data_IF_009468686262
#
_entry.id   IF_009468686262
#
_cell.length_a   1.000
_cell.length_b   1.000
_cell.length_c   1.000
_cell.angle_alpha   90.00
_cell.angle_beta   90.00
_cell.angle_gamma   90.00
#
_symmetry.space_group_name_H-M   'P 1'
#
loop_
_entity.id
_entity.type
_entity.pdbx_description
1 polymer ?
#
# COMPACT_ATOMS: atom_id res chain seq x y z
N UNK A 1 -0.32 -3.26 -11.31
CA UNK A 1 -2.00 -4.04 -11.11
C UNK A 1 -2.48 -2.43 -10.57
N UNK A 2 -3.46 -2.28 -10.81
CA UNK A 2 -4.18 -1.53 -9.89
C UNK A 2 -5.45 -1.45 -9.24
N UNK A 3 -5.49 -1.39 -8.49
CA UNK A 3 -7.49 -1.59 -6.97
C UNK A 3 -7.51 -0.84 -6.25
N UNK A 4 -8.16 -0.80 -4.99
CA UNK A 4 -8.42 0.50 -4.63
C UNK A 4 -8.50 -0.54 -3.07
N UNK A 5 -7.95 0.13 -1.72
CA UNK A 5 -8.12 0.49 -0.55
C UNK A 5 -9.12 -0.30 -0.03
N UNK A 6 -9.17 -1.59 0.70
CA UNK A 6 -10.21 -2.09 1.35
C UNK A 6 -10.06 -1.25 2.92
N UNK A 7 -9.13 -1.70 3.40
CA UNK A 7 -8.66 -1.28 5.24
C UNK A 7 -7.21 -0.80 4.68
N UNK A 8 -7.14 0.04 5.95
CA UNK A 8 -5.31 0.11 6.47
C UNK A 8 -5.75 -0.42 7.94
N UNK A 9 -4.86 -1.13 7.98
CA UNK A 9 -5.23 -1.60 9.77
C UNK A 9 -4.55 -0.40 10.62
N UNK A 10 -5.00 -0.06 11.99
CA UNK A 10 -4.54 1.33 12.55
C UNK A 10 -3.59 1.45 13.00
N UNK A 11 -2.31 0.59 12.66
CA UNK A 11 -0.92 0.83 12.78
C UNK A 11 -0.49 1.19 11.74
N UNK A 12 -1.07 1.55 10.41
CA UNK A 12 -0.82 1.57 9.54
C UNK A 12 0.26 0.42 8.61
N UNK A 13 0.53 -0.74 9.35
CA UNK A 13 1.47 -1.75 9.09
C UNK A 13 0.94 -2.91 7.73
N UNK A 14 -0.25 -2.66 7.89
CA UNK A 14 -0.90 -3.37 6.87
C UNK A 14 -1.68 -2.73 6.31
N UNK A 15 -2.08 -3.07 5.36
CA UNK A 15 -2.92 -2.60 3.77
C UNK A 15 -3.67 -3.85 3.11
N UNK A 16 -5.15 -3.77 3.29
CA UNK A 16 -6.30 -4.70 2.20
C UNK A 16 -6.67 -3.98 1.19
N UNK A 17 -6.67 -4.91 -0.04
CA UNK A 17 -7.54 -3.97 -1.29
C UNK A 17 -8.80 -5.02 -0.95
N UNK A 18 -9.02 -4.16 -2.16
CA UNK A 18 -10.38 -4.98 -2.60
C UNK A 18 -10.33 -6.12 -3.66
N UNK A 19 -9.32 -5.96 -4.08
CA UNK A 19 -8.90 -7.76 -5.50
C UNK A 19 -8.70 -8.55 -4.17
N UNK A 20 -8.34 -9.02 -2.70
CA UNK A 20 -8.19 -9.59 -1.74
C UNK A 20 -6.71 -9.97 -1.54
N UNK A 21 -6.10 -9.19 -2.29
CA UNK A 21 -4.52 -9.35 -1.69
C UNK A 21 -4.45 -8.41 -0.18
N UNK A 22 -3.12 -8.77 0.60
CA UNK A 22 -3.24 -8.62 1.83
C UNK A 22 -1.38 -7.75 1.52
N UNK A 23 -1.07 -6.63 2.28
CA UNK A 23 0.52 -6.07 2.34
C UNK A 23 0.87 -5.42 3.67
N UNK A 24 1.75 -6.15 3.75
CA UNK A 24 2.53 -5.76 4.74
C UNK A 24 3.77 -4.62 4.42
N UNK A 25 3.30 -3.01 4.63
CA UNK A 25 4.24 -1.72 4.87
C UNK A 25 5.36 -1.91 5.17
N UNK A 26 6.16 -1.15 4.49
CA UNK A 26 7.89 -1.25 5.20
C UNK A 26 7.29 -0.02 6.24
N UNK A 27 8.18 -0.25 7.71
CA UNK A 27 7.74 0.40 8.90
C UNK A 27 8.58 2.19 8.52
N UNK A 28 9.24 2.14 7.74
CA UNK A 28 9.59 3.59 7.09
C UNK A 28 8.60 4.81 6.74
N UNK A 29 7.65 3.79 6.30
CA UNK A 29 6.56 4.25 5.45
C UNK A 29 5.13 4.18 5.96
N UNK A 30 4.81 3.86 7.16
CA UNK A 30 3.98 3.80 8.25
C UNK A 30 3.08 5.34 8.18
N UNK A 31 4.09 6.43 8.28
CA UNK A 31 3.49 7.26 8.34
C UNK A 31 2.82 8.21 7.13
N UNK A 32 2.87 7.50 6.11
CA UNK A 32 1.84 8.01 4.92
C UNK A 32 0.98 6.65 4.78
N UNK A 33 1.05 5.21 5.33
CA UNK A 33 -0.25 4.54 4.61
C UNK A 33 -1.41 5.17 5.63
N UNK A 34 -0.55 5.57 6.78
CA UNK A 34 -1.88 5.67 7.80
C UNK A 34 -3.07 7.09 7.55
N UNK A 35 -2.41 7.47 6.65
CA UNK A 35 -3.11 8.90 6.01
C UNK A 35 -3.81 8.08 5.33
N UNK A 36 -4.24 6.67 4.55
CA UNK A 36 -4.73 6.56 3.18
C UNK A 36 -6.25 6.03 3.89
N UNK A 37 -7.10 6.19 3.10
CA UNK A 37 -8.73 5.81 3.27
C UNK A 37 -9.06 4.72 2.22
N UNK A 38 -10.25 4.17 3.00
CA UNK A 38 -10.38 3.05 2.13
C UNK A 38 -11.28 3.62 0.47
N UNK A 39 -11.08 2.94 -0.37
CA UNK A 39 -11.67 3.11 -1.72
C UNK A 39 -10.95 4.08 -2.35
N UNK A 40 -10.33 4.45 -1.54
CA UNK A 40 -8.67 4.86 -2.66
C UNK A 40 -7.84 4.04 -3.59
N UNK A 41 -7.81 4.61 -4.75
CA UNK A 41 -7.19 3.98 -5.94
C UNK A 41 -5.65 3.64 -5.34
N UNK A 42 -5.14 2.36 -5.71
CA UNK A 42 -3.96 1.78 -5.38
C UNK A 42 -3.22 1.15 -6.54
N UNK A 43 -2.11 2.04 -7.11
CA UNK A 43 -1.41 1.20 -8.39
C UNK A 43 0.01 0.18 -7.31
N UNK A 44 -0.18 -0.81 -7.88
CA UNK A 44 1.15 -1.74 -7.80
C UNK A 44 2.14 -1.99 -8.40
N UNK A 45 3.23 -1.88 -8.89
CA UNK A 45 4.33 -1.63 -9.14
C UNK A 45 5.62 -2.74 -8.32
N UNK A 46 6.13 -3.86 -9.13
CA UNK A 46 7.19 -4.22 -8.80
C UNK A 46 8.79 -3.28 -8.83
N UNK A 47 9.23 -3.85 -7.50
CA UNK A 47 10.91 -3.08 -7.70
C UNK A 47 11.63 -4.00 -7.26
N UNK A 48 13.05 -3.21 -7.30
CA UNK A 48 14.59 -4.18 -7.14
C UNK A 48 14.67 -4.93 -5.52
N UNK A 49 13.52 -4.39 -4.48
CA UNK A 49 13.97 -4.74 -2.99
C UNK A 49 13.37 -6.36 -2.85
N UNK A 50 14.48 -6.79 -2.06
CA UNK A 50 14.10 -8.36 -2.15
C UNK A 50 13.31 -8.66 -0.96
N UNK A 51 13.59 -7.48 0.07
CA UNK A 51 12.71 -7.68 1.35
C UNK A 51 10.85 -6.78 1.61
N UNK A 52 11.08 -6.14 0.63
CA UNK A 52 10.23 -5.59 -0.27
C UNK A 52 9.62 -5.21 -1.30
N UNK A 53 9.57 -5.89 -1.92
CA UNK A 53 9.24 -6.46 -3.60
C UNK A 53 8.57 -5.70 -4.24
N UNK A 54 7.38 -4.83 -3.69
CA UNK A 54 6.25 -3.90 -4.51
C UNK A 54 6.43 -2.68 -3.88
N UNK A 55 5.65 -1.61 -4.60
CA UNK A 55 5.74 0.11 -4.39
C UNK A 55 4.32 -0.08 -4.41
N UNK A 56 3.52 -0.03 -3.24
CA UNK A 56 1.77 1.05 -3.34
C UNK A 56 1.50 2.08 -3.70
N UNK A 57 1.30 2.57 -4.71
CA UNK A 57 1.18 3.96 -4.57
C UNK A 57 -0.27 4.52 -4.77
N UNK A 58 -0.60 5.37 -4.12
CA UNK A 58 -2.14 6.16 -3.87
C UNK A 58 -1.79 7.34 -4.64
N UNK A 59 -3.00 7.21 -5.67
CA UNK A 59 -3.01 7.94 -7.28
C UNK A 59 -4.39 9.13 -6.57
N UNK A 60 -4.59 9.10 -5.75
CA UNK A 60 -5.56 10.03 -4.93
C UNK A 60 -5.10 10.91 -3.93
N UNK A 61 -4.14 10.68 -3.93
CA UNK A 61 -3.18 12.07 -3.33
C UNK A 61 -2.89 13.54 -4.10
N UNK A 62 -2.46 14.16 -4.02
CA UNK A 62 -2.24 15.29 -4.41
C UNK A 62 -0.94 14.65 -4.83
N UNK A 63 0.13 14.83 -4.76
CA UNK A 63 0.79 14.20 -5.51
C UNK A 63 1.08 12.79 -4.95
N UNK A 64 1.54 11.59 -6.01
CA UNK A 64 1.32 10.04 -5.88
C UNK A 64 2.14 9.92 -4.38
N UNK A 65 1.78 9.03 -3.33
CA UNK A 65 2.16 8.78 -1.98
C UNK A 65 2.50 7.45 -2.54
N UNK A 66 3.93 6.79 -2.15
CA UNK A 66 4.60 5.66 -2.56
C UNK A 66 5.02 5.05 -1.38
N UNK A 67 4.63 4.10 -0.82
CA UNK A 67 5.14 3.04 0.30
C UNK A 67 5.40 1.78 -0.25
N UNK A 68 6.75 1.27 0.18
CA UNK A 68 6.96 0.07 -0.43
C UNK A 68 6.56 -1.34 0.79
N UNK A 69 6.27 -2.24 -0.14
CA UNK A 69 5.64 -3.21 0.73
C UNK A 69 5.70 -4.86 0.04
N UNK A 70 5.50 -5.88 0.84
CA UNK A 70 5.13 -7.24 0.44
C UNK A 70 3.92 -7.97 0.49
N UNK A 71 3.89 -8.30 -0.22
CA UNK A 71 2.65 -9.67 -0.05
C UNK A 71 2.41 -10.50 0.56
N UNK A 72 1.79 -10.84 1.63
CA UNK A 72 1.76 -11.60 2.66
C UNK A 72 0.50 -12.81 2.38
N UNK A 73 -0.52 -12.36 1.55
CA UNK A 73 -1.66 -13.40 1.38
C UNK A 73 -2.19 -12.93 -0.17
#
# INVERSE_FOLDING_TARGET
METSILEVNEDGLEVSLMDGSNWQINPGDISKTICWYATQRIKIEENENEVYSHTLINLDTAAPDKAKASRIF
#
